data_IF_890537958770
#
_entry.id   IF_890537958770
#
_cell.length_a   1.000
_cell.length_b   1.000
_cell.length_c   1.000
_cell.angle_alpha   90.00
_cell.angle_beta   90.00
_cell.angle_gamma   90.00
#
_symmetry.space_group_name_H-M   'P 1'
#
loop_
_entity.id
_entity.type
_entity.pdbx_description
1 polymer ?
#
# COMPACT_ATOMS: atom_id res chain seq x y z
N UNK A 1 -36.64 13.08 3.08
CA UNK A 1 -37.13 12.42 4.00
C UNK A 1 -36.62 11.39 5.12
N UNK A 2 -35.64 10.54 4.32
CA UNK A 2 -35.15 9.73 5.24
C UNK A 2 -33.68 9.93 5.94
N UNK A 3 -32.88 11.07 5.63
CA UNK A 3 -31.93 11.70 5.93
C UNK A 3 -32.43 12.38 7.83
N UNK A 4 -33.33 13.14 7.43
CA UNK A 4 -33.60 14.01 9.27
C UNK A 4 -34.22 13.22 10.21
N UNK A 5 -34.86 11.46 9.62
CA UNK A 5 -35.04 10.41 10.37
C UNK A 5 -33.79 9.36 10.74
N UNK A 6 -33.18 9.54 10.22
CA UNK A 6 -31.41 8.62 10.54
C UNK A 6 -30.85 9.35 11.52
N UNK A 7 -30.58 10.60 11.20
CA UNK A 7 -30.21 12.11 12.63
C UNK A 7 -30.57 12.00 13.44
N UNK A 8 -32.18 11.81 13.57
CA UNK A 8 -33.29 12.12 14.98
C UNK A 8 -32.36 10.70 15.50
N UNK A 9 -32.44 9.36 14.87
CA UNK A 9 -32.22 8.35 15.54
C UNK A 9 -30.63 8.36 16.18
N UNK A 10 -29.85 8.40 15.27
CA UNK A 10 -28.40 8.60 16.03
C UNK A 10 -28.04 9.52 17.30
N UNK A 11 -29.18 10.77 16.81
CA UNK A 11 -29.33 11.60 18.20
C UNK A 11 -29.79 10.85 19.47
N UNK A 12 -30.77 10.20 19.34
CA UNK A 12 -31.64 9.25 20.29
C UNK A 12 -30.79 9.02 20.76
N UNK A 13 -29.60 7.75 20.28
CA UNK A 13 -28.44 7.00 20.58
C UNK A 13 -26.97 7.25 21.03
N UNK A 14 -27.42 8.64 21.05
CA UNK A 14 -26.31 9.55 21.53
C UNK A 14 -24.97 9.57 20.97
N UNK A 15 -25.41 9.85 19.67
CA UNK A 15 -24.00 9.69 18.05
C UNK A 15 -23.79 10.83 17.81
N UNK A 16 -24.85 12.00 18.20
CA UNK A 16 -25.12 13.31 17.73
C UNK A 16 -24.62 14.57 19.06
N UNK A 17 -23.95 15.26 17.84
CA UNK A 17 -23.19 16.90 18.89
C UNK A 17 -24.31 17.46 19.33
N UNK A 18 -24.23 17.74 20.90
CA UNK A 18 -24.83 19.15 21.26
C UNK A 18 -25.39 20.13 20.40
N UNK A 19 -26.61 20.53 20.14
CA UNK A 19 -26.96 21.91 19.04
C UNK A 19 -27.40 22.81 20.12
N UNK A 20 -27.45 22.89 21.04
CA UNK A 20 -28.17 23.91 22.32
C UNK A 20 -27.63 23.79 23.20
N UNK A 21 -28.04 25.06 24.05
CA UNK A 21 -27.40 25.10 25.54
C UNK A 21 -27.65 24.65 26.35
N UNK A 22 -28.47 23.78 26.60
CA UNK A 22 -28.94 22.37 27.34
C UNK A 22 -28.43 21.16 27.17
N UNK A 23 -28.36 21.00 26.18
CA UNK A 23 -27.78 19.93 25.69
C UNK A 23 -25.98 20.17 25.71
N UNK A 24 -25.67 21.18 25.74
CA UNK A 24 -24.11 21.47 25.87
C UNK A 24 -23.66 21.27 27.38
N UNK A 25 -24.64 21.91 27.78
CA UNK A 25 -24.42 21.84 29.95
C UNK A 25 -24.71 20.35 30.03
N UNK A 26 -25.71 19.09 29.72
CA UNK A 26 -25.69 18.04 30.08
C UNK A 26 -24.80 16.81 29.29
N UNK A 27 -23.95 17.70 28.34
CA UNK A 27 -23.09 16.61 27.63
C UNK A 27 -21.15 17.18 28.39
N UNK A 28 -21.28 18.65 28.85
CA UNK A 28 -19.96 18.94 30.26
C UNK A 28 -20.15 17.84 31.15
N UNK A 29 -21.57 17.96 31.65
CA UNK A 29 -21.79 17.05 32.83
C UNK A 29 -21.54 15.95 32.67
N UNK A 30 -21.60 15.05 31.31
CA UNK A 30 -21.56 13.96 30.98
C UNK A 30 -20.03 13.61 31.39
N UNK A 31 -19.28 14.30 31.25
CA UNK A 31 -17.62 14.43 30.87
C UNK A 31 -17.13 15.19 32.41
N UNK A 32 -17.52 15.62 33.26
CA UNK A 32 -17.50 15.73 34.47
C UNK A 32 -16.10 14.89 35.37
N UNK A 33 -17.09 13.49 35.41
CA UNK A 33 -16.43 12.35 36.02
C UNK A 33 -15.33 11.84 35.41
N UNK A 34 -15.58 11.89 34.08
CA UNK A 34 -14.47 11.51 32.71
C UNK A 34 -13.19 12.25 33.10
N UNK A 35 -12.14 11.31 33.72
CA UNK A 35 -11.16 11.63 33.81
C UNK A 35 -10.41 11.08 32.46
N UNK A 36 -9.77 12.35 31.86
CA UNK A 36 -9.35 12.27 30.49
C UNK A 36 -7.73 11.82 30.89
N UNK A 37 -7.58 10.55 31.20
CA UNK A 37 -6.34 10.44 31.15
C UNK A 37 -5.31 9.53 30.24
N UNK A 38 -5.11 10.85 29.44
CA UNK A 38 -3.96 10.72 28.45
C UNK A 38 -3.04 10.61 28.63
N UNK A 39 -2.66 8.93 29.23
CA UNK A 39 -1.39 8.34 29.32
C UNK A 39 -0.49 8.88 28.26
N UNK A 40 0.67 10.07 28.51
CA UNK A 40 1.47 10.78 27.97
C UNK A 40 2.57 9.59 27.49
N UNK A 41 3.04 8.75 28.07
CA UNK A 41 3.77 7.38 27.60
C UNK A 41 3.07 6.55 26.79
N UNK A 42 1.76 6.62 26.45
CA UNK A 42 0.94 6.11 25.03
C UNK A 42 0.72 6.97 24.00
N UNK A 43 1.58 8.47 24.28
CA UNK A 43 1.38 8.83 23.19
C UNK A 43 2.38 9.36 22.33
N UNK A 44 2.77 8.74 21.44
CA UNK A 44 4.20 8.73 20.32
C UNK A 44 3.88 9.92 19.76
N UNK A 45 4.56 10.65 20.51
CA UNK A 45 4.89 12.69 20.27
C UNK A 45 5.67 12.15 18.65
N UNK A 46 6.46 11.18 18.41
CA UNK A 46 7.68 11.17 17.22
C UNK A 46 6.48 10.99 16.08
N UNK A 47 5.37 9.81 16.39
CA UNK A 47 4.49 9.40 15.55
C UNK A 47 3.18 10.71 15.00
N UNK A 48 3.07 11.01 16.05
CA UNK A 48 2.14 12.97 15.92
C UNK A 48 2.85 13.66 14.99
N UNK A 49 4.37 14.04 15.39
CA UNK A 49 5.21 15.05 14.96
C UNK A 49 5.15 14.58 13.58
N UNK A 50 5.50 13.09 13.53
CA UNK A 50 5.53 12.33 11.73
C UNK A 50 4.90 12.87 11.30
N UNK A 51 3.19 12.82 11.61
CA UNK A 51 1.73 12.62 10.57
C UNK A 51 1.70 14.25 10.90
N UNK A 52 2.19 15.44 11.70
CA UNK A 52 2.08 16.92 11.87
C UNK A 52 2.97 17.56 10.63
N UNK A 53 4.02 16.66 10.07
CA UNK A 53 5.15 17.31 9.39
C UNK A 53 4.34 17.32 7.60
N UNK A 54 4.16 18.17 6.90
CA UNK A 54 3.35 18.78 6.28
C UNK A 54 3.88 17.47 5.06
N UNK A 55 3.10 16.90 4.08
CA UNK A 55 3.28 15.86 3.39
C UNK A 55 4.10 16.89 2.50
N UNK A 56 5.42 17.23 1.76
CA UNK A 56 6.33 17.59 0.65
C UNK A 56 5.02 17.58 -0.38
N UNK A 57 5.34 18.53 -0.98
CA UNK A 57 3.74 17.98 -2.12
C UNK A 57 4.82 18.03 -2.77
N UNK A 58 4.18 16.69 -3.74
CA UNK A 58 4.98 15.62 -4.61
C UNK A 58 5.42 16.77 -6.00
N UNK A 59 7.05 16.55 -6.16
CA UNK A 59 7.60 17.28 -7.41
C UNK A 59 6.92 16.70 -8.30
N UNK A 60 7.49 16.83 -10.27
CA UNK A 60 6.92 16.34 -11.09
C UNK A 60 8.10 15.39 -11.29
N UNK A 61 9.46 15.22 -10.87
CA UNK A 61 10.77 13.85 -10.73
C UNK A 61 9.96 12.97 -9.75
N UNK A 62 9.26 13.27 -8.63
CA UNK A 62 8.55 12.15 -7.69
C UNK A 62 7.40 10.95 -8.24
N UNK A 63 6.69 12.00 -9.35
CA UNK A 63 5.64 11.33 -10.00
C UNK A 63 6.95 10.25 -11.37
N UNK A 64 7.52 10.92 -12.14
CA UNK A 64 8.69 10.78 -13.25
C UNK A 64 9.32 9.24 -12.66
N UNK A 65 9.79 9.54 -11.88
CA UNK A 65 10.95 7.86 -10.48
C UNK A 65 9.98 7.18 -10.24
N UNK A 66 8.25 7.06 -10.18
CA UNK A 66 7.81 6.11 -10.09
C UNK A 66 7.12 5.52 -11.43
N UNK A 67 7.20 6.13 -12.31
CA UNK A 67 6.46 6.08 -13.80
C UNK A 67 7.64 5.27 -14.32
N UNK A 68 8.73 5.33 -14.23
CA UNK A 68 10.12 4.86 -14.81
C UNK A 68 10.33 3.68 -14.35
N UNK A 69 10.43 3.47 -13.03
CA UNK A 69 10.11 2.24 -12.15
C UNK A 69 8.98 0.96 -12.51
N UNK A 70 7.88 1.45 -12.57
CA UNK A 70 7.01 0.84 -13.64
C UNK A 70 6.56 0.95 -15.11
N UNK A 71 7.71 1.32 -15.88
CA UNK A 71 8.77 0.79 -17.21
C UNK A 71 9.02 -0.14 -17.39
N UNK A 72 10.16 -0.03 -16.46
CA UNK A 72 11.16 -1.29 -16.41
C UNK A 72 10.33 -2.19 -16.03
N UNK A 73 9.59 -2.40 -14.97
CA UNK A 73 8.83 -3.98 -15.09
C UNK A 73 7.54 -4.05 -15.75
N UNK A 74 7.17 -3.28 -16.60
CA UNK A 74 6.38 -3.57 -18.07
C UNK A 74 6.80 -4.39 -19.13
N UNK A 75 8.09 -3.59 -18.99
CA UNK A 75 9.28 -3.82 -19.99
C UNK A 75 9.73 -4.89 -20.31
N UNK A 76 10.29 -5.52 -19.17
CA UNK A 76 10.53 -7.36 -18.68
C UNK A 76 9.90 -8.28 -18.65
N UNK A 77 8.33 -7.68 -18.56
CA UNK A 77 7.02 -7.97 -17.96
C UNK A 77 5.87 -8.08 -18.92
N UNK A 78 5.92 -7.19 -20.26
CA UNK A 78 4.95 -6.96 -21.13
C UNK A 78 4.39 -8.88 -22.00
N UNK A 79 5.28 -9.01 -22.31
CA UNK A 79 5.11 -10.51 -22.74
C UNK A 79 4.46 -11.85 -21.78
N UNK A 80 4.00 -11.71 -20.62
CA UNK A 80 3.60 -12.59 -19.32
C UNK A 80 2.27 -12.18 -19.06
N UNK A 81 1.48 -13.12 -19.98
CA UNK A 81 0.02 -13.07 -19.39
C UNK A 81 -0.34 -12.61 -18.30
N UNK A 82 0.27 -12.94 -16.54
CA UNK A 82 -0.11 -12.20 -15.73
C UNK A 82 0.16 -11.03 -15.43
N UNK A 83 0.94 -10.57 -16.51
CA UNK A 83 0.91 -8.94 -16.09
C UNK A 83 -0.13 -8.13 -16.51
N UNK A 84 -0.52 -7.38 -15.34
CA UNK A 84 -1.98 -6.62 -15.59
C UNK A 84 -1.72 -5.49 -14.12
N UNK A 85 -2.90 -4.99 -13.71
CA UNK A 85 -2.34 -3.51 -13.03
C UNK A 85 -2.39 -3.88 -11.42
N UNK A 86 -2.94 -4.78 -11.06
CA UNK A 86 -2.96 -5.25 -9.81
C UNK A 86 -1.64 -6.49 -9.68
N UNK A 87 -0.61 -7.15 -10.24
CA UNK A 87 0.31 -7.32 -10.37
C UNK A 87 1.35 -6.15 -10.58
N UNK A 88 1.36 -5.49 -11.28
CA UNK A 88 2.54 -4.27 -11.25
C UNK A 88 2.44 -3.41 -10.00
N UNK A 89 1.30 -3.33 -9.86
CA UNK A 89 1.12 -2.67 -8.45
C UNK A 89 1.81 -2.89 -7.21
N UNK A 90 1.38 -4.37 -7.20
CA UNK A 90 2.25 -5.04 -6.21
C UNK A 90 3.81 -5.36 -6.05
N UNK A 91 4.19 -5.27 -7.24
CA UNK A 91 5.51 -5.24 -7.76
C UNK A 91 6.26 -3.73 -7.20
N UNK A 92 5.39 -2.79 -7.88
CA UNK A 92 6.10 -1.30 -7.21
C UNK A 92 6.03 -1.55 -5.57
N UNK A 93 4.95 -1.79 -5.44
CA UNK A 93 5.14 -1.59 -3.85
C UNK A 93 6.06 -2.49 -3.15
N UNK A 94 6.28 -3.65 -3.53
CA UNK A 94 7.30 -4.60 -3.18
C UNK A 94 8.65 -3.90 -3.24
N UNK A 95 9.10 -3.67 -4.42
CA UNK A 95 10.38 -3.18 -4.69
C UNK A 95 10.65 -1.59 -3.92
N UNK A 96 9.90 -1.00 -3.79
CA UNK A 96 9.60 0.46 -2.91
C UNK A 96 10.18 0.42 -1.62
N UNK A 97 9.78 -1.22 -1.17
CA UNK A 97 9.93 -1.50 0.35
C UNK A 97 10.72 -2.36 0.84
N UNK A 98 11.52 -3.22 0.06
CA UNK A 98 12.49 -3.92 0.27
C UNK A 98 13.89 -3.57 -0.19
N UNK A 99 13.40 -2.28 -1.11
CA UNK A 99 14.94 -1.80 -1.10
C UNK A 99 14.99 -0.08 -0.65
N UNK A 100 14.08 0.01 -0.10
CA UNK A 100 14.11 1.32 0.90
C UNK A 100 13.85 2.53 -0.38
N UNK A 101 13.13 1.97 -0.87
CA UNK A 101 13.05 3.55 -2.61
C UNK A 101 12.14 4.71 -1.76
N UNK A 102 12.54 5.69 -1.62
CA UNK A 102 11.86 6.93 -1.82
C UNK A 102 10.72 6.96 -2.86
N UNK A 103 9.60 6.60 -3.31
CA UNK A 103 8.73 6.73 -4.11
C UNK A 103 7.43 7.50 -3.74
N UNK A 104 6.91 8.40 -4.45
CA UNK A 104 6.05 9.23 -4.22
C UNK A 104 4.31 8.21 -4.63
N UNK A 105 4.06 7.00 -3.42
CA UNK A 105 2.85 6.25 -3.69
C UNK A 105 2.23 6.77 -2.04
N UNK A 106 0.86 6.21 -1.93
CA UNK A 106 -0.19 5.97 -1.41
C UNK A 106 -1.26 5.07 -1.41
N UNK A 107 0.31 4.12 -0.70
CA UNK A 107 -0.75 2.56 -0.78
C UNK A 107 -1.64 2.21 0.32
N UNK A 108 -2.94 1.75 0.22
CA UNK A 108 -3.63 1.59 1.66
C UNK A 108 -4.24 -0.01 1.81
N UNK A 109 -4.76 -0.13 2.38
CA UNK A 109 -5.40 -1.06 3.12
C UNK A 109 -6.68 -1.45 2.58
N UNK A 110 -6.93 -2.85 1.27
CA UNK A 110 -7.60 -2.92 0.43
C UNK A 110 -7.74 -4.32 0.13
N UNK A 111 -9.16 -5.23 -0.31
CA UNK A 111 -9.20 -6.16 0.00
C UNK A 111 -8.00 -7.12 -0.62
N UNK A 112 -7.84 -6.52 -1.62
CA UNK A 112 -6.53 -7.17 -2.80
C UNK A 112 -5.12 -7.18 -2.05
N UNK A 113 -5.03 -6.69 -1.06
CA UNK A 113 -3.54 -5.76 0.04
C UNK A 113 -3.67 -4.79 -0.46
N UNK A 114 -2.17 -4.16 0.28
CA UNK A 114 -1.62 -2.94 0.11
C UNK A 114 -2.49 -2.14 -1.63
N UNK A 115 -3.17 -0.87 -1.99
CA UNK A 115 -3.10 -0.49 -2.91
C UNK A 115 -3.23 1.03 -3.33
N UNK A 116 -2.85 1.43 -4.30
CA UNK A 116 -3.39 2.65 -4.56
C UNK A 116 -4.45 3.07 -5.74
N UNK A 117 -5.01 3.72 -5.37
CA UNK A 117 -6.71 4.27 -6.00
C UNK A 117 -5.87 4.68 -7.09
N UNK A 118 -4.68 5.77 -7.53
CA UNK A 118 -4.83 7.03 -8.45
C UNK A 118 -3.65 6.58 -9.17
N UNK A 119 -2.78 5.43 -8.64
CA UNK A 119 -1.04 5.08 -8.96
C UNK A 119 -1.42 4.67 -10.66
N UNK A 120 -2.55 3.35 -10.85
CA UNK A 120 -2.51 2.93 -12.04
C UNK A 120 -3.34 3.81 -13.65
N UNK A 121 -4.13 4.32 -13.09
CA UNK A 121 -4.24 5.89 -14.26
C UNK A 121 -3.32 6.50 -14.16
N UNK A 122 -2.82 7.26 -13.23
CA UNK A 122 -1.37 7.92 -13.24
C UNK A 122 -0.61 7.81 -14.38
N UNK A 123 -0.22 6.29 -14.18
CA UNK A 123 1.05 5.54 -14.97
C UNK A 123 0.08 4.98 -16.60
N UNK A 124 -0.87 5.06 -16.45
CA UNK A 124 -1.26 4.48 -17.82
C UNK A 124 -1.03 5.59 -18.88
N UNK A 125 -1.68 7.32 -18.11
CA UNK A 125 -1.00 8.15 -19.08
C UNK A 125 -0.09 8.69 -19.07
N UNK A 126 0.98 8.44 -18.27
CA UNK A 126 2.48 8.47 -18.53
C UNK A 126 2.65 7.56 -19.78
N UNK A 127 2.47 6.45 -19.72
CA UNK A 127 2.83 5.46 -20.29
C UNK A 127 2.43 5.72 -22.02
N UNK A 128 1.17 6.08 -22.03
CA UNK A 128 0.97 6.72 -23.17
C UNK A 128 1.36 8.15 -23.83
N UNK A 129 1.97 8.97 -22.83
CA UNK A 129 2.61 10.43 -22.87
C UNK A 129 3.68 10.53 -23.34
N UNK A 130 4.28 9.44 -23.18
CA UNK A 130 5.77 9.04 -23.22
C UNK A 130 6.28 8.20 -24.67
N UNK A 131 4.81 7.35 -25.41
CA UNK A 131 4.80 6.38 -26.09
C UNK A 131 5.60 5.36 -25.51
N UNK A 132 5.44 4.82 -24.75
CA UNK A 132 6.16 3.73 -23.57
C UNK A 132 5.22 2.24 -24.39
N UNK A 133 3.89 2.29 -23.55
CA UNK A 133 3.12 1.23 -23.75
C UNK A 133 1.55 1.85 -23.55
N UNK A 134 0.63 0.68 -24.13
CA UNK A 134 -0.46 1.06 -23.83
C UNK A 134 -1.65 0.29 -23.15
N UNK A 135 -2.47 0.26 -21.92
CA UNK A 135 -2.80 -0.80 -21.46
C UNK A 135 -4.49 -1.24 -22.10
N UNK A 136 -4.43 -2.66 -21.90
CA UNK A 136 -5.34 -2.96 -22.51
C UNK A 136 -5.96 -4.14 -21.73
N UNK A 137 -6.74 -4.23 -20.88
CA UNK A 137 -7.34 -5.39 -19.86
C UNK A 137 -8.08 -6.45 -20.43
N UNK A 138 -8.85 -6.30 -21.51
CA UNK A 138 -9.67 -7.53 -22.25
C UNK A 138 -8.08 -8.69 -23.28
N UNK A 139 -7.06 -7.96 -23.52
CA UNK A 139 -6.41 -8.15 -24.05
C UNK A 139 -5.45 -9.76 -23.26
N UNK A 140 -4.93 -10.76 -23.83
CA UNK A 140 -4.24 -11.87 -23.46
C UNK A 140 -2.93 -11.21 -23.02
N UNK A 141 -2.27 -10.60 -23.90
CA UNK A 141 -0.76 -9.78 -23.16
C UNK A 141 -1.45 -8.21 -23.23
N UNK A 142 -1.34 -7.75 -22.24
CA UNK A 142 -2.24 -6.28 -21.29
C UNK A 142 -1.75 -5.57 -21.84
N UNK A 143 -0.16 -5.26 -21.48
CA UNK A 143 0.72 -4.00 -21.92
C UNK A 143 1.04 -4.51 -23.34
N UNK A 144 0.85 -3.16 -24.50
CA UNK A 144 1.28 -3.11 -25.51
C UNK A 144 2.20 -2.24 -25.89
N UNK A 145 3.65 -2.62 -26.56
CA UNK A 145 5.01 -1.64 -26.51
C UNK A 145 4.49 -0.80 -27.73
N UNK A 146 4.80 0.27 -27.39
CA UNK A 146 4.44 2.04 -28.23
C UNK A 146 5.66 2.22 -28.69
N UNK A 147 5.82 3.43 -29.59
CA UNK A 147 7.12 3.60 -30.66
C UNK A 147 8.17 3.77 -29.50
N UNK A 148 8.02 4.26 -28.65
CA UNK A 148 9.36 5.12 -27.66
C UNK A 148 9.90 4.32 -26.85
N UNK A 149 9.32 2.91 -26.86
CA UNK A 149 9.57 1.38 -25.78
C UNK A 149 10.81 0.98 -25.29
N UNK A 150 11.23 1.26 -24.38
CA UNK A 150 13.09 1.08 -24.07
C UNK A 150 13.23 2.66 -23.61
N UNK A 151 12.91 3.63 -24.03
CA UNK A 151 13.77 4.71 -23.78
C UNK A 151 13.58 5.15 -22.52
N UNK A 152 12.35 4.88 -21.74
CA UNK A 152 12.89 4.79 -19.60
C UNK A 152 14.43 4.45 -19.44
N UNK A 153 15.44 3.64 -19.79
CA UNK A 153 16.24 3.06 -19.68
C UNK A 153 16.94 3.81 -18.99
N UNK A 154 17.32 4.60 -19.77
CA UNK A 154 18.64 5.59 -19.14
C UNK A 154 18.41 6.20 -18.08
N UNK A 155 16.97 6.76 -17.61
CA UNK A 155 16.18 7.09 -16.52
C UNK A 155 16.26 6.54 -15.21
N UNK A 156 15.89 4.95 -15.88
CA UNK A 156 15.84 3.97 -14.79
C UNK A 156 17.21 3.54 -14.25
N UNK A 157 18.19 3.65 -15.48
CA UNK A 157 19.89 3.07 -14.39
C UNK A 157 20.21 4.79 -13.76
N UNK A 158 19.80 5.61 -14.25
CA UNK A 158 20.17 6.69 -13.22
C UNK A 158 18.90 7.20 -12.10
N UNK A 159 17.92 6.81 -12.34
CA UNK A 159 17.39 6.74 -10.77
C UNK A 159 17.76 6.09 -9.84
N UNK A 160 17.90 4.45 -10.18
CA UNK A 160 17.81 3.31 -9.39
C UNK A 160 18.99 2.55 -9.49
N UNK A 161 20.58 3.50 -9.82
CA UNK A 161 21.83 2.98 -9.59
C UNK A 161 22.04 1.96 -8.70
N UNK A 162 21.47 2.36 -7.08
CA UNK A 162 21.99 1.57 -5.98
C UNK A 162 20.51 0.62 -5.67
N UNK A 163 19.48 0.30 -6.74
CA UNK A 163 18.67 -0.57 -6.62
C UNK A 163 18.45 -1.62 -7.66
N UNK A 164 19.08 -1.66 -8.67
CA UNK A 164 19.40 -2.52 -9.79
C UNK A 164 18.92 -3.62 -9.48
N UNK A 165 20.22 -4.45 -8.64
CA UNK A 165 19.70 -5.81 -8.29
C UNK A 165 18.74 -6.69 -7.41
N UNK A 166 18.20 -5.36 -6.60
CA UNK A 166 16.99 -5.86 -5.59
C UNK A 166 15.84 -5.70 -6.40
N UNK A 167 15.69 -4.72 -7.66
CA UNK A 167 14.38 -4.30 -8.72
C UNK A 167 14.61 -5.93 -9.71
N UNK A 168 15.68 -6.36 -10.03
CA UNK A 168 16.27 -7.35 -10.94
C UNK A 168 15.14 -8.48 -10.04
N UNK A 169 16.13 -9.00 -8.76
CA UNK A 169 15.94 -10.02 -8.32
C UNK A 169 13.93 -9.81 -8.21
N UNK A 170 13.28 -8.74 -7.80
CA UNK A 170 11.72 -9.14 -7.57
C UNK A 170 11.37 -9.11 -8.86
N UNK A 171 11.29 -8.83 -9.98
CA UNK A 171 10.99 -8.95 -11.10
C UNK A 171 10.95 -10.02 -11.91
N UNK A 172 12.10 -11.20 -11.35
CA UNK A 172 12.55 -12.06 -11.76
C UNK A 172 11.70 -13.25 -11.09
N UNK A 173 11.81 -13.26 -9.53
CA UNK A 173 11.35 -13.91 -8.83
C UNK A 173 9.38 -13.88 -8.86
N UNK A 174 9.19 -12.98 -9.47
CA UNK A 174 7.48 -12.97 -9.58
C UNK A 174 6.81 -12.87 -11.15
N UNK A 175 8.42 -12.84 -11.92
CA UNK A 175 7.74 -13.06 -13.69
C UNK A 175 6.30 -13.36 -13.90
N UNK A 176 6.54 -15.29 -13.21
CA UNK A 176 5.48 -15.87 -13.49
C UNK A 176 4.55 -16.34 -12.82
N UNK A 177 4.36 -15.12 -11.50
CA UNK A 177 3.75 -15.38 -10.53
C UNK A 177 1.95 -15.06 -10.78
N UNK A 178 0.48 -15.69 -10.41
CA UNK A 178 -0.47 -15.39 -10.72
C UNK A 178 -0.62 -14.33 -9.93
N UNK A 179 -1.85 -13.65 -10.47
CA UNK A 179 -2.50 -12.79 -9.03
C UNK A 179 -2.90 -13.11 -7.67
N UNK A 180 -3.21 -14.14 -7.68
CA UNK A 180 -3.68 -14.81 -6.07
C UNK A 180 -2.22 -14.74 -5.22
N UNK A 181 -1.18 -15.45 -6.18
CA UNK A 181 -0.01 -15.68 -5.10
C UNK A 181 0.73 -13.89 -5.23
N UNK A 182 0.75 -13.06 -5.86
CA UNK A 182 1.32 -11.30 -5.54
C UNK A 182 0.97 -11.19 -4.26
N UNK A 183 -1.16 -11.03 -4.45
CA UNK A 183 -1.70 -10.45 -3.07
C UNK A 183 -1.33 -11.29 -1.77
N UNK A 184 -0.91 -12.17 -1.70
CA UNK A 184 -1.01 -12.87 -0.69
C UNK A 184 0.20 -12.58 -0.37
N UNK A 185 1.64 -12.66 -1.03
CA UNK A 185 2.56 -12.25 -0.70
C UNK A 185 2.79 -10.68 -0.54
N UNK A 186 2.23 -9.88 -0.90
CA UNK A 186 2.12 -8.22 -0.85
C UNK A 186 1.23 -8.02 0.50
N UNK A 187 0.74 -8.89 0.54
CA UNK A 187 -0.06 -8.61 1.74
C UNK A 187 0.82 -8.97 3.35
N UNK A 188 1.19 -10.38 3.31
CA UNK A 188 2.11 -11.04 3.88
C UNK A 188 3.14 -9.76 4.14
N UNK A 189 4.09 -9.28 3.36
CA UNK A 189 5.10 -8.25 3.70
C UNK A 189 4.43 -7.08 3.81
N UNK A 190 3.71 -6.74 3.99
CA UNK A 190 2.72 -5.20 4.16
C UNK A 190 2.32 -5.69 5.64
N UNK A 191 1.75 -6.92 6.13
CA UNK A 191 1.69 -7.14 7.49
C UNK A 191 3.11 -7.19 8.69
N UNK A 192 4.22 -7.72 8.36
CA UNK A 192 5.38 -8.22 8.69
C UNK A 192 5.66 -6.58 8.57
N UNK A 193 5.93 -5.65 7.56
CA UNK A 193 6.40 -4.33 7.53
C UNK A 193 5.75 -3.80 8.80
N UNK A 194 4.64 -3.81 8.62
CA UNK A 194 3.90 -3.09 10.17
C UNK A 194 3.67 -3.19 11.63
N UNK A 195 4.27 -4.63 11.42
CA UNK A 195 4.34 -5.52 12.77
C UNK A 195 6.00 -5.03 13.64
N UNK A 196 7.01 -4.75 12.27
CA UNK A 196 8.30 -3.95 12.68
C UNK A 196 8.34 -2.46 13.03
N UNK A 197 7.30 -1.79 12.20
CA UNK A 197 7.27 -0.94 12.26
C UNK A 197 6.75 -0.11 13.88
N UNK A 198 5.90 -0.99 14.57
CA UNK A 198 5.39 -0.72 15.50
C UNK A 198 5.94 -1.44 16.43
N UNK A 199 7.23 -1.99 16.27
CA UNK A 199 8.06 -2.59 17.53
C UNK A 199 7.51 -3.88 18.14
N UNK A 200 6.46 -4.39 17.47
CA UNK A 200 6.06 -5.67 17.94
C UNK A 200 6.54 -6.81 17.73
N UNK A 201 6.40 -7.68 18.28
CA UNK A 201 7.10 -9.31 18.23
C UNK A 201 6.86 -10.51 17.27
N UNK A 202 7.80 -9.93 16.56
CA UNK A 202 7.29 -11.16 14.80
C UNK A 202 7.06 -12.25 15.28
N UNK A 203 6.24 -13.08 15.12
CA UNK A 203 6.03 -14.54 15.38
C UNK A 203 4.22 -14.81 14.26
N UNK A 204 4.24 -15.91 14.34
CA UNK A 204 3.48 -16.69 13.14
C UNK A 204 1.81 -16.04 13.47
N UNK A 205 1.45 -16.30 14.86
CA UNK A 205 0.47 -15.78 15.39
C UNK A 205 0.09 -14.32 14.97
N UNK A 206 1.56 -13.07 15.18
CA UNK A 206 0.93 -12.02 15.25
C UNK A 206 1.06 -11.51 13.57
N UNK A 207 1.30 -12.63 12.89
CA UNK A 207 1.09 -11.97 11.32
C UNK A 207 0.23 -12.22 10.53
N UNK A 208 -0.40 -13.70 11.38
CA UNK A 208 -2.14 -13.90 10.97
C UNK A 208 -3.08 -13.42 11.45
N UNK A 209 -2.67 -12.90 12.97
CA UNK A 209 -3.75 -12.04 13.49
C UNK A 209 -4.16 -10.41 12.23
N UNK A 210 -2.76 -10.05 12.24
CA UNK A 210 -2.65 -8.68 11.37
C UNK A 210 -3.30 -8.77 9.74
N UNK A 211 -2.78 -9.95 9.19
CA UNK A 211 -3.47 -10.74 7.65
C UNK A 211 -4.85 -10.70 7.83
N UNK A 212 -5.76 -11.28 8.85
CA UNK A 212 -7.20 -11.20 8.61
C UNK A 212 -7.53 -10.01 9.23
N UNK A 213 -7.14 -9.54 10.25
CA UNK A 213 -7.79 -7.93 10.50
C UNK A 213 -7.13 -6.64 9.39
N UNK A 214 -6.41 -7.12 8.17
CA UNK A 214 -6.22 -6.62 6.78
C UNK A 214 -7.58 -6.18 5.87
N UNK A 215 -8.43 -7.01 5.98
CA UNK A 215 -9.49 -6.80 5.58
C UNK A 215 -10.38 -8.43 5.21
N UNK A 216 -11.68 -7.97 5.51
CA UNK A 216 -12.79 -9.15 5.46
C UNK A 216 -12.25 -10.42 4.53
N UNK A 217 -12.22 -9.83 3.45
CA UNK A 217 -11.85 -10.65 1.82
C UNK A 217 -10.82 -11.71 2.28
N UNK A 218 -9.57 -11.61 3.18
CA UNK A 218 -8.50 -12.01 3.71
C UNK A 218 -8.94 -13.20 4.08
N UNK A 219 -10.20 -13.66 4.54
CA UNK A 219 -10.62 -14.83 5.14
C UNK A 219 -10.84 -16.46 4.01
N UNK A 220 -10.68 -15.80 2.80
CA UNK A 220 -10.23 -17.02 1.22
C UNK A 220 -8.49 -16.97 1.64
N UNK A 221 -7.54 -16.69 2.48
CA UNK A 221 -6.05 -17.30 2.10
C UNK A 221 -6.84 -18.38 3.92
N UNK A 222 -5.75 -19.43 3.76
CA UNK A 222 -5.92 -20.32 4.96
C UNK A 222 -4.40 -20.20 5.66
N UNK A 223 -4.68 -20.40 7.16
CA UNK A 223 -3.69 -20.00 7.97
C UNK A 223 -1.99 -20.47 7.46
N UNK A 224 -2.30 -21.85 7.22
CA UNK A 224 -1.49 -22.72 6.55
C UNK A 224 -0.44 -21.92 5.93
N UNK A 225 -1.13 -21.63 4.29
CA UNK A 225 -0.50 -20.33 3.30
C UNK A 225 0.21 -19.15 3.19
N UNK A 226 -0.41 -18.61 4.73
CA UNK A 226 0.28 -17.15 5.00
C UNK A 226 1.30 -17.50 5.63
N UNK A 227 1.37 -18.86 6.74
CA UNK A 227 2.71 -19.44 7.33
C UNK A 227 4.00 -19.47 6.22
N UNK A 228 3.46 -20.53 5.26
CA UNK A 228 4.25 -21.08 4.21
C UNK A 228 4.45 -20.23 3.43
N UNK A 229 4.01 -18.48 2.93
CA UNK A 229 4.54 -17.48 2.53
C UNK A 229 5.49 -16.71 3.37
N UNK A 230 5.23 -16.36 4.40
CA UNK A 230 6.49 -16.55 5.35
C UNK A 230 7.30 -16.73 5.56
N UNK A 231 7.63 -18.07 5.62
CA UNK A 231 8.83 -18.91 5.97
C UNK A 231 9.11 -18.93 4.50
N UNK A 232 8.53 -19.05 2.89
CA UNK A 232 9.46 -18.93 2.15
C UNK A 232 9.98 -17.59 1.97
N UNK A 233 9.60 -16.51 2.28
CA UNK A 233 10.07 -15.57 2.04
C UNK A 233 11.36 -15.04 3.22
N UNK A 234 11.11 -15.54 4.08
CA UNK A 234 12.76 -15.61 4.86
C UNK A 234 13.58 -16.02 4.75
N UNK A 235 13.23 -17.10 3.90
CA UNK A 235 14.67 -18.06 3.27
C UNK A 235 15.14 -17.77 1.97
N UNK A 236 14.25 -16.87 1.53
CA UNK A 236 14.77 -16.47 -0.06
C UNK A 236 15.22 -14.71 0.33
N UNK A 237 15.15 -14.31 1.31
CA UNK A 237 15.79 -13.49 1.86
C UNK A 237 15.00 -11.70 1.65
N UNK A 238 13.76 -12.44 1.16
CA UNK A 238 12.82 -11.10 1.26
C UNK A 238 12.03 -10.76 1.83
N UNK A 239 13.02 -9.47 2.42
CA UNK A 239 11.33 -9.14 4.13
C UNK A 239 11.81 -7.34 3.88
N UNK A 240 11.22 -6.70 4.35
CA UNK A 240 10.74 -5.18 4.92
C UNK A 240 12.27 -5.28 5.25
N UNK A 241 12.72 -3.92 4.47
CA UNK A 241 14.26 -3.45 4.64
C UNK A 241 13.99 -1.80 5.78
N UNK A 242 14.77 -2.01 6.70
CA UNK A 242 14.50 -0.47 7.27
C UNK A 242 15.73 0.35 7.64
N UNK A 243 15.84 1.74 7.64
CA UNK A 243 16.88 2.67 8.01
C UNK A 243 17.27 2.37 9.47
N UNK A 244 17.93 1.56 10.10
CA UNK A 244 18.68 2.03 11.73
C UNK A 244 18.99 3.55 11.89
#
# INVERSE_FOLDING_TARGET
MEKAKIDEILRSLGFGFPENKEENIAFEKSFIEYKFEADAEKIDSEKILKSLKAKKKATNIDYHRRTVLAAEIVYKLHKENTLGHLKLQKLIYLCQHSAQMELHTNFLKQAMGPYDNRLMRSLDTQFKKNQWFEFSGGDYLKYKPLSKVGSHKEWYERYFENELSDIDFIIEKFRKSKTRVVELIATVFACWKEILEEKQLLNDETLIFRFYDWHPDKSKFERQEIIDTFEWMKNEGFYPKFNS
#
